data_IF_736061726055
#
_entry.id   IF_736061726055
#
_cell.length_a   1.000
_cell.length_b   1.000
_cell.length_c   1.000
_cell.angle_alpha   90.00
_cell.angle_beta   90.00
_cell.angle_gamma   90.00
#
_symmetry.space_group_name_H-M   'P 1'
#
loop_
_entity.id
_entity.type
_entity.pdbx_description
1 polymer ?
#
# COMPACT_ATOMS: atom_id res chain seq x y z
N UNK A 1 -8.93 -8.38 -29.76
CA UNK A 1 -9.15 -6.99 -30.31
C UNK A 1 -10.30 -6.81 -30.58
N UNK A 2 -10.16 -5.61 -29.88
CA UNK A 2 -11.25 -4.53 -29.44
C UNK A 2 -11.49 -3.20 -30.28
N UNK A 3 -12.96 -3.57 -30.94
CA UNK A 3 -13.27 -2.27 -32.05
C UNK A 3 -13.03 -0.96 -31.05
N UNK A 4 -12.86 0.18 -31.76
CA UNK A 4 -13.64 1.37 -31.58
C UNK A 4 -14.33 1.87 -32.18
N UNK A 5 -15.58 2.03 -31.40
CA UNK A 5 -16.28 2.63 -31.92
C UNK A 5 -16.64 4.43 -31.67
N UNK A 6 -17.02 5.04 -32.58
CA UNK A 6 -16.53 6.27 -32.20
C UNK A 6 -17.78 7.11 -31.61
N UNK A 7 -16.70 7.91 -30.43
CA UNK A 7 -17.44 8.92 -29.18
C UNK A 7 -17.89 9.99 -29.86
N UNK A 8 -19.29 10.22 -29.94
CA UNK A 8 -19.72 11.67 -30.18
C UNK A 8 -19.97 12.68 -28.58
N UNK A 9 -19.36 13.82 -28.99
CA UNK A 9 -18.89 14.95 -27.64
C UNK A 9 -20.19 15.24 -26.63
N UNK A 10 -21.57 15.14 -27.12
CA UNK A 10 -22.54 16.03 -26.63
C UNK A 10 -23.41 15.03 -25.94
N UNK A 11 -23.10 13.95 -25.52
CA UNK A 11 -24.16 13.28 -24.61
C UNK A 11 -23.51 12.00 -23.73
N UNK A 12 -23.82 12.88 -22.41
CA UNK A 12 -23.20 12.50 -20.99
C UNK A 12 -23.04 10.70 -20.96
N UNK A 13 -22.33 10.13 -20.93
CA UNK A 13 -22.28 8.73 -20.95
C UNK A 13 -22.37 8.37 -19.35
N UNK A 14 -23.45 8.18 -19.30
CA UNK A 14 -24.17 7.20 -17.82
C UNK A 14 -23.43 6.32 -17.73
N UNK A 15 -21.90 6.01 -17.26
CA UNK A 15 -20.99 5.12 -16.95
C UNK A 15 -21.80 4.86 -15.29
N UNK A 16 -22.37 3.31 -15.75
CA UNK A 16 -22.89 2.50 -14.57
C UNK A 16 -21.54 1.66 -14.23
N UNK A 17 -20.54 2.05 -13.37
CA UNK A 17 -19.68 1.28 -12.49
C UNK A 17 -20.21 0.06 -11.94
N UNK A 18 -19.77 -0.71 -12.42
CA UNK A 18 -20.37 -2.04 -11.95
C UNK A 18 -19.02 -2.81 -11.08
N UNK A 19 -18.99 -1.60 -9.63
CA UNK A 19 -18.21 -1.79 -8.90
C UNK A 19 -18.56 -3.20 -7.85
N UNK A 20 -18.00 -4.01 -8.96
CA UNK A 20 -18.15 -5.25 -7.35
C UNK A 20 -16.55 -5.18 -6.89
N UNK A 21 -16.91 -4.43 -5.48
CA UNK A 21 -16.15 -4.56 -4.43
C UNK A 21 -16.08 -5.46 -3.83
N UNK A 22 -14.41 -6.37 -4.24
CA UNK A 22 -13.71 -7.51 -3.69
C UNK A 22 -13.83 -6.95 -2.35
N UNK A 23 -14.18 -8.14 -1.59
CA UNK A 23 -14.69 -8.44 -0.07
C UNK A 23 -12.92 -8.52 0.38
N UNK A 24 -12.92 -6.94 1.19
CA UNK A 24 -12.03 -6.41 1.76
C UNK A 24 -11.35 -7.58 2.64
N UNK A 25 -11.90 -8.35 3.23
CA UNK A 25 -11.80 -9.28 4.00
C UNK A 25 -11.16 -10.57 3.69
N UNK A 26 -10.67 -11.02 2.06
CA UNK A 26 -9.27 -11.58 1.94
C UNK A 26 -8.05 -10.50 2.31
N UNK A 27 -7.57 -10.16 1.19
CA UNK A 27 -6.54 -9.31 1.40
C UNK A 27 -5.68 -8.73 2.23
N UNK A 28 -6.73 -8.53 3.92
CA UNK A 28 -6.46 -8.07 5.27
C UNK A 28 -6.00 -9.71 6.13
N UNK A 29 -5.96 -10.78 5.53
CA UNK A 29 -5.26 -12.17 5.69
C UNK A 29 -4.25 -12.62 4.92
N UNK A 30 -4.15 -12.31 3.69
CA UNK A 30 -3.04 -12.72 3.13
C UNK A 30 -1.47 -11.71 3.56
N UNK A 31 -1.40 -10.39 3.03
CA UNK A 31 -1.07 -9.29 3.16
C UNK A 31 -0.28 -9.35 4.90
N UNK A 32 -0.51 -9.83 5.60
CA UNK A 32 0.01 -9.48 7.03
C UNK A 32 0.97 -10.77 7.70
N UNK A 33 0.91 -11.67 6.77
CA UNK A 33 1.77 -12.40 7.69
C UNK A 33 3.25 -12.47 6.91
N UNK A 34 3.43 -11.33 6.23
CA UNK A 34 4.58 -11.31 5.14
C UNK A 34 5.69 -10.34 6.12
N UNK A 35 7.13 -11.41 6.13
CA UNK A 35 8.31 -10.80 6.91
C UNK A 35 8.75 -8.99 6.66
N UNK A 36 8.73 -8.15 7.25
CA UNK A 36 9.79 -6.87 6.85
C UNK A 36 10.92 -7.36 6.69
N UNK A 37 11.25 -6.61 5.78
CA UNK A 37 12.87 -7.15 5.17
C UNK A 37 13.90 -5.45 5.77
N UNK A 38 13.17 -4.49 4.87
CA UNK A 38 13.77 -3.07 5.07
C UNK A 38 12.83 -2.08 5.25
N UNK A 39 13.45 -1.08 6.09
CA UNK A 39 12.95 0.08 5.87
C UNK A 39 13.21 1.09 4.55
N UNK A 40 12.62 1.52 3.87
CA UNK A 40 13.18 1.96 2.58
C UNK A 40 12.82 3.71 2.61
N UNK A 41 12.70 4.31 3.41
CA UNK A 41 12.58 5.52 4.18
C UNK A 41 11.47 5.82 5.28
N UNK A 42 11.44 7.42 5.06
CA UNK A 42 10.37 7.84 6.24
C UNK A 42 9.77 8.84 5.96
N UNK A 43 8.49 9.13 7.12
CA UNK A 43 7.87 10.09 6.56
C UNK A 43 7.06 10.68 8.09
N UNK A 44 6.85 12.03 7.89
CA UNK A 44 6.11 12.42 9.00
C UNK A 44 4.64 12.96 8.77
N UNK A 45 3.99 12.92 9.78
CA UNK A 45 2.26 13.31 9.38
C UNK A 45 1.69 13.70 10.50
N UNK A 46 1.28 14.90 10.78
CA UNK A 46 1.01 15.07 12.04
C UNK A 46 1.95 15.09 13.49
N UNK A 47 2.80 15.45 13.30
CA UNK A 47 3.91 15.35 14.32
C UNK A 47 4.14 13.82 14.70
N UNK A 48 3.53 12.98 14.26
CA UNK A 48 4.01 11.51 13.81
C UNK A 48 4.90 10.93 12.84
N UNK A 49 5.94 10.67 13.10
CA UNK A 49 6.82 9.70 12.50
C UNK A 49 6.31 8.40 11.81
N UNK A 50 6.31 8.19 10.40
CA UNK A 50 6.04 6.57 9.69
C UNK A 50 7.19 6.14 9.16
N UNK A 51 7.36 5.05 8.96
CA UNK A 51 8.03 4.21 8.15
C UNK A 51 8.27 3.39 7.44
N UNK A 52 8.12 3.98 6.18
CA UNK A 52 7.86 2.58 4.49
C UNK A 52 8.80 1.59 4.73
N UNK A 53 8.20 0.55 4.92
CA UNK A 53 8.78 -1.19 5.56
C UNK A 53 8.47 -1.56 3.86
N UNK A 54 9.42 -2.11 3.36
CA UNK A 54 9.64 -3.25 2.46
C UNK A 54 9.32 -4.34 3.18
N UNK A 55 8.56 -5.38 2.83
CA UNK A 55 7.79 -6.80 2.86
C UNK A 55 9.08 -7.74 1.81
N UNK A 56 8.71 -8.96 2.51
CA UNK A 56 10.13 -9.74 1.76
C UNK A 56 9.59 -10.45 0.46
N UNK A 57 7.85 -10.41 -0.15
CA UNK A 57 7.28 -10.20 -1.19
C UNK A 57 7.70 -8.31 -2.09
N UNK A 58 8.92 -8.74 -3.10
CA UNK A 58 9.95 -7.43 -3.30
C UNK A 58 8.26 -6.50 -3.78
N UNK A 59 7.16 -6.40 -3.80
CA UNK A 59 6.35 -5.78 -4.64
C UNK A 59 5.71 -5.37 -3.70
N UNK A 60 5.26 -4.96 -2.27
CA UNK A 60 4.58 -4.23 -1.37
C UNK A 60 5.71 -3.80 -0.59
N UNK A 61 5.13 -2.47 -0.12
CA UNK A 61 5.64 -1.88 1.02
C UNK A 61 4.53 -1.31 2.29
N UNK A 62 4.96 -1.12 3.12
CA UNK A 62 3.95 -0.82 4.06
C UNK A 62 4.17 0.49 5.08
N UNK A 63 3.42 1.25 5.74
CA UNK A 63 3.56 2.47 6.41
C UNK A 63 3.50 2.04 7.90
N UNK A 64 4.55 1.65 8.69
CA UNK A 64 4.67 1.28 9.77
C UNK A 64 5.19 2.89 11.07
N UNK A 65 3.94 2.91 11.78
CA UNK A 65 4.41 4.07 13.05
C UNK A 65 5.56 3.81 13.77
N UNK A 66 6.57 5.16 13.94
CA UNK A 66 7.76 4.40 14.87
C UNK A 66 8.02 3.97 15.79
N UNK A 67 6.67 3.89 17.03
CA UNK A 67 6.63 3.27 18.02
C UNK A 67 6.33 1.54 17.38
N UNK A 68 5.66 1.63 16.69
CA UNK A 68 5.68 -0.44 15.92
C UNK A 68 6.81 -0.60 15.56
N UNK A 69 7.58 -0.21 15.11
CA UNK A 69 8.73 -0.48 14.27
C UNK A 69 10.17 -0.48 15.26
N UNK A 70 9.90 0.57 16.21
CA UNK A 70 10.47 0.42 17.48
C UNK A 70 10.60 -0.41 18.23
N UNK A 71 9.32 -1.00 18.58
CA UNK A 71 8.88 -2.20 19.73
C UNK A 71 9.43 -3.58 18.80
N UNK A 72 8.48 -3.67 17.68
CA UNK A 72 8.62 -4.70 16.58
C UNK A 72 10.15 -4.91 16.22
N UNK A 73 10.50 -4.14 15.62
CA UNK A 73 11.40 -4.46 14.49
C UNK A 73 12.67 -3.87 14.83
N UNK A 74 13.27 -3.10 16.15
CA UNK A 74 14.16 -2.91 16.53
C UNK A 74 15.73 -2.73 15.44
N UNK A 75 15.89 -4.03 15.16
CA UNK A 75 17.03 -4.62 13.91
C UNK A 75 16.67 -4.06 12.49
N UNK A 76 16.00 -3.80 12.53
CA UNK A 76 15.47 -2.95 11.20
C UNK A 76 15.35 -1.52 11.22
N UNK A 77 15.12 -0.87 12.33
CA UNK A 77 15.39 0.57 12.69
C UNK A 77 17.31 0.84 13.17
N UNK A 78 17.34 0.15 13.64
CA UNK A 78 19.45 -0.30 13.93
C UNK A 78 19.90 -0.01 12.64
N UNK A 79 19.58 -0.95 11.19
CA UNK A 79 19.96 -0.82 10.49
C UNK A 79 19.94 0.63 9.29
N UNK A 80 18.98 0.76 9.66
CA UNK A 80 18.23 2.23 8.71
C UNK A 80 19.04 3.51 9.14
N UNK A 81 19.49 3.16 10.41
CA UNK A 81 20.15 4.92 11.18
C UNK A 81 21.21 4.86 10.84
N UNK A 82 22.31 3.53 10.54
CA UNK A 82 23.78 3.03 10.73
C UNK A 82 24.09 3.61 8.76
#
# INVERSE_FOLDING_TARGET
MVQLENVDPNSPLSVRVGVETPRLSKLEKECFGQKPIQIIGETSCCETIYFLVKLEDKTYAVLLPFDEVKNKYPKLLENYVK
#
